data_IF_768301411984
#
_entry.id   IF_768301411984
#
_cell.length_a   1.000
_cell.length_b   1.000
_cell.length_c   1.000
_cell.angle_alpha   90.00
_cell.angle_beta   90.00
_cell.angle_gamma   90.00
#
_symmetry.space_group_name_H-M   'P 1'
#
loop_
_entity.id
_entity.type
_entity.pdbx_description
1 polymer ?
#
# COMPACT_ATOMS: atom_id res chain seq x y z
N UNK A 1 -5.03 9.23 -8.55
CA UNK A 1 -4.29 8.35 -7.89
C UNK A 1 -3.68 9.08 -6.87
N UNK A 2 -3.60 9.40 -5.21
CA UNK A 2 -2.24 9.53 -4.54
C UNK A 2 -1.66 8.11 -4.36
N UNK A 3 -0.97 9.09 -3.76
CA UNK A 3 -0.10 7.73 -3.43
C UNK A 3 -0.57 6.01 -2.38
N UNK A 4 -1.36 7.01 -1.27
CA UNK A 4 -2.02 6.07 -0.67
C UNK A 4 -3.16 5.05 -1.53
N UNK A 5 -3.95 5.80 -2.92
CA UNK A 5 -4.61 5.28 -3.50
C UNK A 5 -3.97 4.34 -4.50
N UNK A 6 -2.76 4.19 -4.75
CA UNK A 6 -1.86 3.48 -5.64
C UNK A 6 -1.37 2.01 -4.84
N UNK A 7 -1.40 2.31 -3.35
CA UNK A 7 -0.72 1.46 -2.58
C UNK A 7 -2.09 0.62 -2.38
N UNK A 8 -3.34 1.07 -2.11
CA UNK A 8 -4.60 0.19 -1.78
C UNK A 8 -4.78 -0.80 -3.20
N UNK A 9 -4.36 -0.18 -4.27
CA UNK A 9 -4.62 -0.87 -5.36
C UNK A 9 -3.62 -2.22 -5.97
N UNK A 10 -2.66 -1.70 -5.43
CA UNK A 10 -1.39 -2.92 -5.35
C UNK A 10 -2.18 -4.05 -4.84
N UNK A 11 -2.25 -3.80 -3.30
CA UNK A 11 -2.80 -5.03 -2.40
C UNK A 11 -4.39 -5.60 -2.92
N UNK A 12 -5.13 -4.75 -3.25
CA UNK A 12 -6.27 -5.01 -4.05
C UNK A 12 -5.94 -6.37 -5.39
N UNK A 13 -4.96 -5.41 -6.32
CA UNK A 13 -4.67 -6.64 -7.28
C UNK A 13 -3.79 -7.99 -6.65
N UNK A 14 -2.76 -8.14 -5.62
CA UNK A 14 -2.73 -9.17 -5.50
C UNK A 14 -3.18 -9.92 -4.08
N UNK A 15 -4.28 -9.77 -3.96
CA UNK A 15 -4.96 -10.08 -2.73
C UNK A 15 -5.99 -11.41 -3.84
N UNK A 16 -6.49 -11.04 -4.75
CA UNK A 16 -6.98 -11.52 -5.94
C UNK A 16 -6.49 -13.15 -6.59
N UNK A 17 -5.41 -12.84 -6.13
CA UNK A 17 -4.10 -14.17 -6.54
C UNK A 17 -3.84 -14.82 -5.06
N UNK A 18 -4.52 -14.72 -4.13
CA UNK A 18 -4.23 -14.98 -2.85
C UNK A 18 -5.49 -16.21 -2.56
N UNK A 19 -5.46 -17.32 -3.30
CA UNK A 19 -5.85 -18.87 -3.16
C UNK A 19 -5.52 -19.39 -1.56
N UNK A 20 -6.06 -20.27 -0.37
CA UNK A 20 -5.72 -21.63 0.28
C UNK A 20 -5.38 -22.23 -0.66
N UNK A 21 -3.95 -23.01 0.21
CA UNK A 21 -3.01 -23.67 -0.59
C UNK A 21 -3.47 -24.28 -1.72
N UNK A 22 -4.76 -25.40 -0.84
CA UNK A 22 -5.31 -26.51 -1.49
C UNK A 22 -6.38 -25.73 -3.08
N UNK A 23 -6.59 -24.60 -2.68
CA UNK A 23 -7.31 -23.82 -4.10
C UNK A 23 -6.59 -22.70 -5.02
N UNK A 24 -5.16 -22.95 -4.79
CA UNK A 24 -4.15 -22.48 -5.40
C UNK A 24 -4.02 -23.03 -7.06
N UNK A 25 -4.24 -21.60 -7.59
CA UNK A 25 -4.35 -21.77 -9.02
C UNK A 25 -2.87 -21.19 -9.37
N UNK A 26 -2.14 -22.08 -9.80
CA UNK A 26 -0.55 -21.32 -9.76
C UNK A 26 -0.30 -20.39 -10.69
N UNK A 27 -1.10 -20.21 -11.75
CA UNK A 27 -1.59 -19.43 -12.52
C UNK A 27 -1.98 -18.08 -12.40
N UNK A 28 -2.62 -17.95 -11.02
CA UNK A 28 -3.18 -16.54 -10.38
C UNK A 28 -2.35 -15.56 -9.62
N UNK A 29 -2.10 -14.79 -9.47
CA UNK A 29 -2.31 -13.76 -10.61
C UNK A 29 -1.49 -13.48 -11.69
N UNK A 30 -2.31 -13.59 -13.05
CA UNK A 30 -0.92 -13.21 -13.93
C UNK A 30 -0.32 -12.35 -14.04
N UNK A 31 0.84 -12.85 -14.64
CA UNK A 31 1.57 -11.88 -14.60
C UNK A 31 1.79 -10.21 -15.05
N UNK A 32 0.35 -10.05 -15.92
CA UNK A 32 0.14 -8.51 -16.14
C UNK A 32 -0.68 -7.94 -14.90
N UNK A 33 -1.08 -8.76 -14.31
CA UNK A 33 -1.53 -8.47 -13.31
C UNK A 33 -0.38 -7.90 -12.32
N UNK A 34 0.51 -9.23 -11.68
CA UNK A 34 1.59 -8.86 -11.26
C UNK A 34 2.15 -7.52 -11.68
N UNK A 35 2.20 -7.25 -12.81
CA UNK A 35 3.25 -5.83 -13.12
C UNK A 35 2.10 -4.48 -12.88
N UNK A 36 1.37 -4.49 -13.33
CA UNK A 36 0.16 -4.07 -13.10
C UNK A 36 0.38 -3.45 -11.02
N UNK A 37 0.39 -4.47 -9.81
CA UNK A 37 0.41 -3.91 -8.77
C UNK A 37 1.71 -3.78 -9.00
N UNK A 38 2.53 -3.97 -8.93
CA UNK A 38 4.36 -3.86 -9.01
C UNK A 38 4.25 -2.15 -9.68
N UNK A 39 4.13 -1.60 -10.48
CA UNK A 39 3.88 -0.30 -11.01
C UNK A 39 2.83 0.44 -9.65
N UNK A 40 1.98 0.58 -9.44
CA UNK A 40 0.98 0.86 -8.43
C UNK A 40 1.84 0.98 -7.27
N UNK A 41 2.99 -0.14 -6.79
CA UNK A 41 3.62 -0.32 -5.57
C UNK A 41 4.83 0.60 -5.58
N UNK A 42 5.28 0.92 -6.87
CA UNK A 42 6.52 1.47 -7.14
C UNK A 42 6.15 2.77 -7.01
N UNK A 43 4.44 3.55 -7.99
CA UNK A 43 4.07 4.61 -7.47
C UNK A 43 4.30 5.27 -5.92
N UNK A 44 3.33 4.16 -5.78
CA UNK A 44 3.31 4.69 -3.84
C UNK A 44 4.65 4.93 -3.27
N UNK A 45 5.52 4.08 -3.93
CA UNK A 45 7.02 4.10 -2.70
C UNK A 45 7.27 5.73 -3.18
N UNK A 46 7.87 5.89 -4.35
CA UNK A 46 7.88 7.42 -4.50
C UNK A 46 6.99 8.45 -4.10
N UNK A 47 5.53 8.50 -4.17
CA UNK A 47 4.97 9.69 -3.39
C UNK A 47 5.50 9.36 -2.05
N UNK A 48 5.42 8.26 -1.31
CA UNK A 48 6.13 8.38 -0.10
C UNK A 48 7.08 9.27 0.07
N UNK A 49 8.23 8.60 -1.13
CA UNK A 49 9.47 9.24 -0.45
C UNK A 49 9.80 10.38 -0.96
N UNK A 50 8.59 10.75 -1.62
CA UNK A 50 8.53 12.59 -1.68
C UNK A 50 8.31 13.29 -0.96
N UNK A 51 7.25 12.97 0.16
CA UNK A 51 6.74 13.94 0.87
C UNK A 51 7.27 13.42 2.12
N UNK A 52 8.35 12.81 2.33
CA UNK A 52 9.22 12.62 3.52
C UNK A 52 10.53 14.15 3.40
N UNK A 53 9.52 14.93 3.26
CA UNK A 53 10.72 16.31 3.23
C UNK A 53 11.86 16.33 4.42
N UNK A 54 13.15 16.57 3.74
CA UNK A 54 13.88 16.73 4.33
C UNK A 54 14.25 18.24 4.44
N UNK A 55 13.30 19.29 5.07
CA UNK A 55 13.07 20.06 5.43
C UNK A 55 14.70 20.73 6.49
N UNK A 56 15.58 21.81 6.32
CA UNK A 56 16.13 22.06 7.17
C UNK A 56 15.74 22.47 8.42
N UNK A 57 14.17 22.37 8.54
CA UNK A 57 14.10 23.62 9.67
C UNK A 57 12.66 22.27 10.23
N UNK A 58 13.09 21.03 10.08
CA UNK A 58 12.24 19.92 10.68
C UNK A 58 11.03 19.65 11.05
N UNK A 59 10.28 20.49 10.11
CA UNK A 59 8.77 21.00 10.14
C UNK A 59 7.81 19.56 9.47
N UNK A 60 8.83 18.34 9.23
CA UNK A 60 8.25 17.18 9.11
C UNK A 60 7.47 17.05 8.03
N UNK A 61 7.08 15.80 7.03
CA UNK A 61 6.01 15.81 6.42
C UNK A 61 4.16 15.92 7.40
N UNK A 62 3.27 16.91 6.47
CA UNK A 62 2.10 17.55 6.65
C UNK A 62 1.58 16.73 7.65
N UNK A 63 0.77 17.20 8.60
CA UNK A 63 0.03 15.89 9.44
C UNK A 63 -1.39 15.39 8.58
N UNK A 64 -1.87 16.21 7.73
CA UNK A 64 -3.01 15.75 6.59
C UNK A 64 -2.19 14.31 5.72
N UNK A 65 -1.19 14.82 5.23
CA UNK A 65 -0.40 14.07 4.23
C UNK A 65 0.25 12.48 5.73
N UNK A 66 0.79 12.35 6.62
CA UNK A 66 0.52 11.72 7.56
C UNK A 66 -0.32 10.47 7.97
N UNK A 67 -1.67 11.55 8.34
CA UNK A 67 -2.62 10.92 8.78
C UNK A 67 -3.24 9.78 7.30
N UNK A 68 -3.06 10.13 6.34
CA UNK A 68 -3.69 9.66 5.13
C UNK A 68 -2.53 8.31 4.54
N UNK A 69 -1.52 8.30 4.98
CA UNK A 69 -0.88 7.19 4.79
C UNK A 69 -0.88 6.16 5.79
N UNK A 70 -1.17 6.57 7.39
CA UNK A 70 -0.82 6.11 8.35
C UNK A 70 -2.59 5.20 7.97
N UNK A 71 -3.49 5.62 7.69
CA UNK A 71 -4.92 4.92 7.44
C UNK A 71 -4.75 3.60 6.42
N UNK A 72 -3.04 3.36 5.28
CA UNK A 72 -3.40 2.80 4.67
C UNK A 72 -2.13 2.05 4.92
N UNK A 73 -1.01 2.47 5.83
CA UNK A 73 0.03 1.61 6.08
C UNK A 73 -0.56 0.84 7.39
N UNK A 74 -1.31 1.07 8.38
CA UNK A 74 -1.65 0.66 9.38
C UNK A 74 -3.18 0.98 10.02
N UNK A 75 -3.89 0.21 8.86
CA UNK A 75 -5.33 0.33 8.98
C UNK A 75 -5.74 -0.19 10.53
N UNK A 76 -5.86 0.61 11.16
CA UNK A 76 -6.15 0.38 12.98
C UNK A 76 -7.08 -1.06 12.53
N UNK A 77 -6.75 -1.92 13.76
CA UNK A 77 -7.83 -3.32 13.76
C UNK A 77 -9.20 -2.52 13.72
N UNK A 78 -10.01 -3.45 13.57
CA UNK A 78 -11.53 -2.97 13.68
C UNK A 78 -11.61 -3.08 15.65
N UNK A 79 -12.46 -2.22 16.46
CA UNK A 79 -12.44 -2.52 17.81
C UNK A 79 -11.96 -3.56 18.38
N UNK A 80 -11.02 -3.81 19.29
CA UNK A 80 -10.95 -5.21 19.79
C UNK A 80 -9.60 -6.18 19.46
N UNK A 81 -9.03 -5.76 17.97
CA UNK A 81 -7.93 -6.93 17.51
C UNK A 81 -6.75 -5.93 18.24
N UNK A 82 -5.64 -6.57 18.91
CA UNK A 82 -4.39 -6.86 18.82
C UNK A 82 -3.80 -6.26 17.70
N UNK A 83 -2.71 -5.63 17.66
CA UNK A 83 -1.90 -5.38 16.65
C UNK A 83 -1.10 -6.64 16.23
N UNK A 84 -0.91 -7.25 15.33
CA UNK A 84 0.01 -8.41 14.79
C UNK A 84 1.40 -8.01 14.94
#
# INVERSE_FOLDING_TARGET
MTGPEHYREAERLLEQGTLPEHERDYTAPSAEVIAAAHVHATLALAAATAMNDPSPLAEGQPSWAAAEWAAVAFPVPPEGGEPA
#
